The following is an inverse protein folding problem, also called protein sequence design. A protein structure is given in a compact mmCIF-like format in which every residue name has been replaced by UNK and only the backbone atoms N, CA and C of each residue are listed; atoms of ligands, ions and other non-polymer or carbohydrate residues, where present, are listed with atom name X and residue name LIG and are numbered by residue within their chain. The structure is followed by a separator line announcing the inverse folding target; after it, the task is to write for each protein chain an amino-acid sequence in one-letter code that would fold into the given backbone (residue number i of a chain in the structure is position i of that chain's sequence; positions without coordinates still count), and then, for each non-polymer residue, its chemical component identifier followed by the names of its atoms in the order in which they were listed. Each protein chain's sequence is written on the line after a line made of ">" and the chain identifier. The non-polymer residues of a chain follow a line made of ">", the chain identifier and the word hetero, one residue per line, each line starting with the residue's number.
data_IF_877049729767
#
_entry.id   IF_877049729767
#
_cell.length_a   1.000
_cell.length_b   1.000
_cell.length_c   1.000
_cell.angle_alpha   90.00
_cell.angle_beta   90.00
_cell.angle_gamma   90.00
#
_symmetry.space_group_name_H-M   'P 1'
#
loop_
_entity.id
_entity.type
_entity.pdbx_description
1 polymer ?
#
# COMPACT_ATOMS: atom_id res chain seq x y z
N UNK A 1 -61.08 21.16 34.41
CA UNK A 1 -59.79 19.94 34.55
C UNK A 1 -58.90 19.59 33.40
N UNK A 2 -57.36 19.85 33.26
CA UNK A 2 -56.23 19.19 32.43
C UNK A 2 -57.02 18.65 30.69
N UNK A 3 -56.01 19.34 29.74
CA UNK A 3 -54.66 19.72 29.98
C UNK A 3 -54.35 19.89 28.22
N UNK A 4 -53.88 21.13 27.75
CA UNK A 4 -53.15 21.21 27.18
C UNK A 4 -51.81 20.56 26.45
N UNK A 5 -52.32 19.61 25.01
CA UNK A 5 -51.17 18.67 24.73
C UNK A 5 -49.99 19.85 23.91
N UNK A 6 -48.72 20.31 24.23
CA UNK A 6 -47.51 20.43 23.49
C UNK A 6 -46.98 19.65 22.85
N UNK A 7 -46.98 19.92 21.68
CA UNK A 7 -45.82 18.97 20.56
C UNK A 7 -44.52 19.56 20.65
N UNK A 8 -44.01 18.20 21.07
CA UNK A 8 -42.14 19.04 21.00
C UNK A 8 -42.03 18.14 20.11
N UNK A 9 -41.25 19.16 18.81
CA UNK A 9 -40.59 18.98 17.81
C UNK A 9 -39.16 18.57 18.26
N UNK A 10 -38.73 17.18 18.12
CA UNK A 10 -37.38 16.72 18.25
C UNK A 10 -36.72 17.14 16.84
N UNK A 11 -35.89 17.88 16.95
CA UNK A 11 -34.92 17.67 15.87
C UNK A 11 -33.76 16.79 16.20
N UNK A 12 -33.82 15.73 15.32
CA UNK A 12 -32.90 14.98 15.30
C UNK A 12 -31.51 15.42 13.76
N UNK A 13 -30.87 15.74 14.82
CA UNK A 13 -29.34 16.55 14.46
C UNK A 13 -28.11 15.33 13.95
N UNK A 14 -28.47 14.81 12.41
CA UNK A 14 -27.55 14.39 11.98
C UNK A 14 -26.52 14.65 11.96
N UNK A 15 -25.41 14.22 13.02
CA UNK A 15 -23.65 14.61 13.20
C UNK A 15 -23.08 13.67 12.09
N UNK A 16 -22.62 14.58 11.34
CA UNK A 16 -22.10 14.33 10.27
C UNK A 16 -20.60 14.13 10.77
N UNK A 17 -19.85 13.63 10.72
CA UNK A 17 -18.85 12.56 11.28
C UNK A 17 -17.95 12.87 10.09
N UNK A 18 -16.77 14.21 10.22
CA UNK A 18 -16.07 14.53 8.98
C UNK A 18 -15.28 12.58 8.67
N UNK A 19 -15.09 12.60 7.23
CA UNK A 19 -14.65 11.62 6.47
C UNK A 19 -13.22 11.84 6.26
N UNK A 20 -12.44 11.20 6.76
CA UNK A 20 -11.11 11.05 6.51
C UNK A 20 -10.92 10.39 5.75
N UNK A 21 -10.57 11.01 4.18
CA UNK A 21 -10.14 10.64 2.93
C UNK A 21 -8.52 9.72 3.41
N UNK A 22 -8.30 8.66 3.88
CA UNK A 22 -7.58 7.88 3.86
C UNK A 22 -6.72 7.87 2.38
N UNK A 23 -5.41 8.57 2.28
CA UNK A 23 -4.96 8.43 0.96
C UNK A 23 -4.48 6.20 0.86
N UNK A 24 -4.69 5.62 -0.21
CA UNK A 24 -4.61 4.02 -0.26
C UNK A 24 -3.34 3.71 0.25
N UNK A 25 -2.95 3.54 1.01
CA UNK A 25 -1.58 2.91 1.15
C UNK A 25 -1.01 1.52 0.89
N UNK A 26 -1.02 1.62 -1.14
CA UNK A 26 -1.00 0.42 -1.57
C UNK A 26 0.17 1.18 -2.86
N UNK A 27 1.12 0.14 -3.09
CA UNK A 27 2.06 0.46 -3.80
C UNK A 27 1.39 -0.56 -5.40
N UNK A 28 1.44 0.36 -7.01
CA UNK A 28 1.24 -0.60 -7.78
C UNK A 28 2.46 -0.84 -8.36
N UNK A 29 2.36 -2.25 -8.98
CA UNK A 29 3.35 -2.96 -9.23
C UNK A 29 3.01 -3.90 -10.74
N UNK A 30 3.74 -3.94 -11.70
CA UNK A 30 3.78 -4.39 -13.02
C UNK A 30 4.73 -5.33 -13.07
N UNK A 31 4.53 -6.09 -14.29
CA UNK A 31 5.78 -6.13 -15.07
C UNK A 31 4.92 -7.32 -16.07
N UNK A 32 6.39 -8.23 -16.98
CA UNK A 32 6.29 -9.02 -17.77
C UNK A 32 6.33 -10.45 -17.34
N UNK A 33 5.58 -11.14 -17.55
CA UNK A 33 6.09 -12.53 -17.25
C UNK A 33 6.17 -13.16 -18.55
N UNK A 34 7.33 -14.18 -18.77
CA UNK A 34 7.33 -15.03 -20.05
C UNK A 34 7.52 -16.33 -19.89
N UNK A 35 7.63 -17.50 -20.16
CA UNK A 35 8.14 -18.91 -20.01
C UNK A 35 9.47 -18.89 -19.95
N UNK A 36 10.14 -20.27 -19.87
CA UNK A 36 11.45 -20.32 -20.20
C UNK A 36 11.70 -20.38 -21.80
N UNK A 37 11.15 -20.60 -22.74
CA UNK A 37 11.33 -19.90 -24.11
C UNK A 37 11.16 -18.84 -24.30
N UNK A 38 11.03 -18.23 -23.24
CA UNK A 38 10.60 -16.39 -23.77
C UNK A 38 9.30 -16.23 -24.41
N UNK A 39 8.49 -16.80 -24.21
CA UNK A 39 7.06 -16.85 -24.92
C UNK A 39 5.89 -15.77 -23.49
N UNK A 40 5.21 -14.76 -23.83
CA UNK A 40 4.57 -14.48 -22.66
C UNK A 40 3.88 -15.05 -22.07
N UNK A 41 3.70 -15.62 -21.03
CA UNK A 41 2.44 -16.71 -20.22
C UNK A 41 1.37 -15.55 -20.17
N UNK A 42 -0.12 -16.86 -20.47
CA UNK A 42 -1.31 -16.29 -20.82
C UNK A 42 -2.00 -16.88 -19.93
N UNK A 43 -3.39 -16.35 -19.41
CA UNK A 43 -4.63 -16.68 -18.95
C UNK A 43 -4.21 -15.78 -17.31
N UNK A 44 -5.07 -16.41 -16.71
CA UNK A 44 -4.87 -15.67 -15.52
C UNK A 44 -4.39 -16.68 -14.52
N UNK A 45 -3.07 -16.10 -14.13
CA UNK A 45 -2.41 -16.85 -12.61
C UNK A 45 -2.16 -16.50 -11.51
N UNK A 46 -1.67 -17.49 -10.78
CA UNK A 46 -1.77 -17.20 -9.14
C UNK A 46 -0.33 -16.10 -9.27
N UNK A 47 -0.41 -14.95 -8.43
CA UNK A 47 0.97 -14.11 -8.13
C UNK A 47 1.07 -14.18 -6.62
N UNK A 48 2.30 -14.53 -6.07
CA UNK A 48 2.86 -13.97 -4.61
C UNK A 48 3.99 -13.51 -4.62
N UNK A 49 3.57 -12.07 -3.94
CA UNK A 49 4.88 -10.95 -3.75
C UNK A 49 5.11 -11.30 -2.10
N UNK A 50 6.55 -11.28 -2.22
CA UNK A 50 7.44 -11.23 -1.01
C UNK A 50 8.57 -10.18 -0.98
N UNK A 51 8.77 -9.26 0.34
CA UNK A 51 9.50 -8.20 0.35
C UNK A 51 10.71 -8.71 1.22
N UNK A 52 11.27 -8.46 0.99
CA UNK A 52 12.95 -8.82 1.91
C UNK A 52 14.29 -8.07 1.68
N UNK A 53 14.48 -7.88 3.25
CA UNK A 53 15.94 -6.99 3.71
C UNK A 53 16.87 -6.80 2.85
N UNK A 54 17.00 -8.80 2.46
CA UNK A 54 18.73 -9.28 1.61
C UNK A 54 18.05 -9.45 0.41
N UNK A 55 19.72 -9.44 -0.45
CA UNK A 55 19.46 -10.09 -1.55
C UNK A 55 19.41 -11.24 -1.95
N UNK A 56 19.79 -12.24 -0.83
CA UNK A 56 19.35 -13.87 -0.40
C UNK A 56 19.07 -14.45 1.12
N UNK A 57 18.49 -15.46 0.92
CA UNK A 57 18.22 -15.78 2.56
C UNK A 57 17.58 -14.89 2.81
N UNK A 58 17.10 -15.06 4.64
CA UNK A 58 16.38 -13.91 5.54
C UNK A 58 15.18 -14.68 5.43
N UNK A 59 14.44 -14.16 5.98
CA UNK A 59 12.48 -14.16 6.19
C UNK A 59 11.90 -13.00 5.67
N UNK A 60 10.90 -13.25 5.09
CA UNK A 60 10.16 -12.52 4.21
C UNK A 60 9.32 -10.93 4.74
N UNK A 61 9.71 -9.80 5.10
CA UNK A 61 8.96 -9.19 5.45
C UNK A 61 7.37 -9.13 5.60
N UNK A 62 7.13 -9.39 4.36
CA UNK A 62 5.43 -9.07 4.24
C UNK A 62 5.53 -10.05 2.93
N UNK A 63 3.94 -10.68 2.57
CA UNK A 63 3.71 -11.88 1.27
C UNK A 63 2.39 -11.46 1.42
N UNK A 64 2.13 -11.28 -0.19
CA UNK A 64 0.65 -10.96 -0.25
C UNK A 64 0.54 -11.96 -1.36
N UNK A 65 -0.80 -12.42 -1.31
CA UNK A 65 -1.14 -13.17 -2.50
C UNK A 65 -2.48 -12.76 -3.58
N UNK A 66 -2.05 -13.23 -5.05
CA UNK A 66 -3.15 -12.69 -5.68
C UNK A 66 -3.60 -13.71 -6.31
N UNK A 67 -5.16 -14.00 -6.11
CA UNK A 67 -5.12 -15.22 -7.02
C UNK A 67 -5.93 -14.87 -8.32
N UNK A 68 -6.42 -15.69 -9.30
CA UNK A 68 -6.86 -15.22 -10.58
C UNK A 68 -6.23 -13.89 -11.25
N UNK A 69 -5.33 -13.42 -11.44
CA UNK A 69 -4.53 -12.19 -12.01
C UNK A 69 -4.17 -12.36 -13.18
N UNK A 70 -5.21 -11.90 -14.11
CA UNK A 70 -5.58 -11.82 -15.90
C UNK A 70 -4.40 -11.18 -15.76
N UNK A 71 -3.36 -11.73 -17.12
CA UNK A 71 -2.50 -11.83 -17.92
C UNK A 71 -3.21 -10.52 -19.34
N UNK A 72 -2.04 -9.72 -19.60
CA UNK A 72 -2.44 -8.99 -20.92
C UNK A 72 -1.10 -9.31 -21.78
N UNK A 73 -1.13 -9.96 -23.00
CA UNK A 73 0.36 -10.47 -23.66
C UNK A 73 1.70 -10.85 -22.03
N UNK A 74 1.02 -11.26 -21.37
CA UNK A 74 1.89 -11.41 -20.12
C UNK A 74 2.39 -10.18 -19.33
N UNK A 75 1.63 -9.89 -19.24
CA UNK A 75 1.79 -7.92 -18.39
C UNK A 75 0.77 -8.68 -17.25
N UNK A 76 0.86 -8.46 -16.30
CA UNK A 76 0.27 -8.08 -14.97
C UNK A 76 0.15 -6.63 -14.38
N UNK A 77 -0.92 -5.73 -13.54
CA UNK A 77 -0.97 -5.27 -12.97
C UNK A 77 -1.76 -5.63 -11.76
N UNK A 78 -0.90 -4.93 -10.55
CA UNK A 78 -1.62 -5.76 -9.47
C UNK A 78 -1.44 -4.07 -8.19
N UNK A 79 -2.17 -3.86 -7.15
CA UNK A 79 -2.10 -2.83 -6.14
C UNK A 79 -1.59 -4.07 -5.15
N UNK A 80 -0.24 -3.79 -4.68
CA UNK A 80 0.43 -4.32 -3.33
C UNK A 80 0.09 -4.13 -2.00
N UNK A 81 -0.75 -4.82 -0.68
CA UNK A 81 -1.21 -3.93 0.15
C UNK A 81 -2.81 -3.94 -0.03
N UNK A 82 -3.68 -4.18 -1.36
CA UNK A 82 -4.53 -4.09 -1.48
C UNK A 82 -5.50 -5.48 -0.74
N UNK A 83 -4.76 -6.74 -0.83
CA UNK A 83 -5.22 -7.91 -0.33
C UNK A 83 -4.74 -7.89 0.93
N UNK A 84 -3.49 -7.62 1.59
CA UNK A 84 -2.58 -7.91 3.00
C UNK A 84 -2.16 -6.47 3.36
N UNK A 85 -3.00 -5.83 4.17
CA UNK A 85 -2.00 -4.15 4.71
C UNK A 85 -0.76 -4.31 4.84
N UNK A 86 -0.29 -3.58 4.18
CA UNK A 86 1.26 -2.92 3.51
C UNK A 86 2.05 -2.28 4.79
N UNK A 87 2.10 -2.22 5.97
CA UNK A 87 2.64 -1.19 6.69
C UNK A 87 3.89 0.12 6.30
N UNK A 88 3.40 1.02 6.93
CA UNK A 88 4.81 1.77 6.27
C UNK A 88 6.62 1.16 6.58
N UNK A 89 6.47 0.47 8.01
CA UNK A 89 7.89 0.10 8.53
C UNK A 89 7.94 -1.36 7.67
N UNK A 90 7.32 -1.91 7.27
CA UNK A 90 7.73 -2.90 6.14
C UNK A 90 8.63 -2.33 4.77
N UNK A 91 8.19 -1.41 4.46
CA UNK A 91 8.34 -0.63 3.01
C UNK A 91 9.59 0.13 3.52
N UNK A 92 10.12 0.77 4.92
CA UNK A 92 11.31 1.40 5.14
C UNK A 92 12.10 0.56 5.33
N UNK A 93 11.68 -0.90 5.43
CA UNK A 93 12.77 -1.91 5.27
C UNK A 93 13.04 -2.58 4.27
N UNK A 94 12.33 -2.84 3.41
CA UNK A 94 12.36 -3.99 2.41
C UNK A 94 13.38 -3.00 1.24
N UNK A 95 13.85 -3.81 0.75
CA UNK A 95 15.18 -3.80 -0.42
C UNK A 95 15.31 -4.44 -1.40
N UNK A 96 14.41 -5.55 -1.67
CA UNK A 96 14.02 -6.60 -2.19
C UNK A 96 12.79 -7.10 -2.79
N UNK A 97 11.91 -7.21 -3.66
CA UNK A 97 10.75 -7.56 -3.95
C UNK A 97 10.95 -9.16 -4.63
N UNK A 98 10.27 -10.07 -4.33
CA UNK A 98 10.25 -11.14 -5.21
C UNK A 98 9.07 -11.59 -5.72
N UNK A 99 8.42 -12.94 -6.62
CA UNK A 99 7.47 -12.63 -7.24
C UNK A 99 8.04 -14.70 -7.30
N UNK A 100 6.30 -15.26 -7.39
CA UNK A 100 6.06 -16.72 -6.79
C UNK A 100 4.82 -16.94 -8.19
N UNK A 101 4.88 -17.67 -8.93
CA UNK A 101 3.81 -18.10 -10.34
C UNK A 101 3.36 -19.20 -10.32
N UNK A 102 1.60 -19.31 -9.86
CA UNK A 102 1.04 -20.69 -9.72
C UNK A 102 1.91 -21.60 -8.40
N UNK A 103 2.34 -21.10 -7.42
CA UNK A 103 3.39 -21.40 -6.49
C UNK A 103 4.07 -22.61 -6.58
N UNK A 104 5.03 -22.02 -7.75
CA UNK A 104 6.06 -23.07 -8.52
C UNK A 104 7.35 -22.58 -7.88
N UNK A 105 7.56 -21.59 -6.38
CA UNK A 105 8.65 -21.61 -5.92
C UNK A 105 9.18 -19.98 -6.52
N UNK A 106 9.76 -19.50 -5.76
CA UNK A 106 9.97 -17.75 -5.81
C UNK A 106 11.02 -17.75 -7.17
N UNK A 107 10.76 -16.85 -8.33
CA UNK A 107 12.18 -15.95 -9.05
C UNK A 107 13.14 -15.66 -8.25
N UNK A 108 14.23 -15.96 -8.99
CA UNK A 108 15.52 -15.35 -8.77
C UNK A 108 16.17 -14.98 -9.92
N UNK A 109 17.10 -14.05 -9.49
CA UNK A 109 17.75 -13.19 -8.43
C UNK A 109 15.92 -12.28 -8.28
N UNK A 110 16.05 -11.80 -6.58
CA UNK A 110 15.49 -10.85 -6.38
C UNK A 110 15.58 -9.71 -6.83
N UNK A 111 14.45 -8.45 -7.39
CA UNK A 111 14.36 -7.79 -7.95
C UNK A 111 14.87 -6.55 -7.00
N UNK A 112 15.63 -5.62 -6.63
CA UNK A 112 15.84 -4.43 -6.04
C UNK A 112 14.62 -3.56 -6.48
N UNK A 113 14.43 -2.81 -5.26
CA UNK A 113 13.33 -2.00 -4.98
C UNK A 113 14.38 -0.61 -5.06
N UNK A 114 13.64 -0.02 -5.66
CA UNK A 114 14.64 1.57 -6.50
C UNK A 114 13.42 2.26 -6.06
N UNK A 115 14.11 4.22 -5.47
CA UNK A 115 13.34 4.94 -5.23
C UNK A 115 13.11 5.40 -7.06
N UNK A 116 11.95 5.92 -6.95
CA UNK A 116 11.24 6.77 -8.31
C UNK A 116 11.35 8.23 -8.30
N UNK A 117 11.41 9.05 -9.46
CA UNK A 117 12.24 10.14 -9.29
C UNK A 117 11.92 11.28 -8.02
N UNK A 118 10.60 11.91 -7.73
CA UNK A 118 9.68 11.90 -6.82
C UNK A 118 10.22 11.60 -5.10
N UNK A 119 10.47 10.51 -5.37
CA UNK A 119 10.79 10.40 -3.53
C UNK A 119 12.17 10.30 -3.53
N UNK A 120 13.24 10.94 -4.09
CA UNK A 120 14.54 11.46 -3.79
C UNK A 120 14.38 12.54 -2.84
N UNK A 121 13.33 13.43 -3.74
CA UNK A 121 13.47 14.76 -2.78
C UNK A 121 12.25 14.55 -1.43
N UNK A 122 11.57 13.45 -1.22
CA UNK A 122 10.57 13.28 -0.51
C UNK A 122 11.45 13.36 0.81
N UNK A 123 12.63 13.20 1.24
CA UNK A 123 13.40 12.49 2.23
C UNK A 123 13.09 13.67 3.18
N UNK A 124 13.32 15.26 3.03
CA UNK A 124 13.86 16.40 3.52
C UNK A 124 12.45 17.42 2.74
N UNK A 125 11.65 18.23 3.55
CA UNK A 125 11.39 19.31 3.10
C UNK A 125 12.06 20.56 3.16
N UNK A 126 12.66 20.80 1.82
CA UNK A 126 13.89 21.99 1.87
C UNK A 126 12.83 23.28 1.08
N UNK A 127 12.71 24.32 2.07
CA UNK A 127 11.78 25.75 1.71
C UNK A 127 10.29 25.24 1.15
N UNK A 128 9.89 25.89 2.08
CA UNK A 128 8.20 25.78 1.63
C UNK A 128 7.56 25.93 3.32
N UNK A 129 6.41 25.63 2.57
CA UNK A 129 4.84 25.86 3.64
C UNK A 129 4.91 24.17 4.53
N UNK A 130 4.72 23.93 5.26
CA UNK A 130 4.42 22.91 6.02
C UNK A 130 3.63 22.91 6.46
N UNK A 131 2.14 22.35 6.31
CA UNK A 131 1.15 22.32 6.69
C UNK A 131 0.54 21.04 7.18
N UNK A 132 0.68 21.12 8.61
CA UNK A 132 1.18 19.94 9.66
C UNK A 132 0.11 20.46 10.50
N UNK A 133 -0.49 19.58 11.12
CA UNK A 133 -1.42 19.77 12.36
C UNK A 133 -0.74 19.73 13.53
N UNK A 134 0.71 18.61 13.69
CA UNK A 134 1.73 18.43 14.63
C UNK A 134 2.91 18.44 13.91
N UNK A 135 3.67 18.80 14.91
CA UNK A 135 5.57 18.50 14.60
C UNK A 135 6.14 18.23 15.95
N UNK A 136 6.82 17.03 15.41
CA UNK A 136 7.52 16.71 17.26
C UNK A 136 9.04 16.89 16.25
N UNK A 137 10.09 17.35 17.80
CA UNK A 137 11.53 17.21 17.37
C UNK A 137 12.34 16.41 19.10
N UNK A 138 12.50 15.30 18.80
CA UNK A 138 13.21 14.34 18.95
C UNK A 138 11.91 13.81 20.22
N UNK A 139 10.61 13.40 19.58
CA UNK A 139 9.69 13.11 20.44
C UNK A 139 8.92 14.63 21.13
N UNK A 140 9.23 15.40 21.60
CA UNK A 140 8.33 16.93 22.04
C UNK A 140 7.50 17.27 21.09
N UNK A 141 6.40 17.35 21.51
CA UNK A 141 5.53 18.51 20.80
C UNK A 141 6.06 19.60 20.09
N UNK A 142 6.31 20.06 19.32
CA UNK A 142 6.60 21.80 19.11
C UNK A 142 5.55 22.33 18.27
N UNK A 143 4.63 21.62 17.50
CA UNK A 143 3.23 22.25 16.96
C UNK A 143 2.30 21.10 16.90
N UNK A 144 1.16 22.14 17.38
CA UNK A 144 -0.39 21.09 18.03
C UNK A 144 -1.51 22.63 17.44
N UNK A 145 -1.56 22.47 16.64
CA UNK A 145 -2.77 23.93 16.14
C UNK A 145 -3.93 22.75 15.15
#
# INVERSE_FOLDING_TARGET
>A
MMRVLKAAAVCLGLAVAPAAAQIPAVIHQEGLLNDAAGIPLAGPVDLTFRFYAAAAGGVALWTEDHGDVDLYDGYYSVLLGSVRALDPSVVAQARFVTIEVDRRGELVPRVPLAAVPFAFIARDVAGGKVDAGSVRIQGNLVIDD
#
